data_IF_480652180817
#
_entry.id   IF_480652180817
#
_cell.length_a   1.000
_cell.length_b   1.000
_cell.length_c   1.000
_cell.angle_alpha   90.00
_cell.angle_beta   90.00
_cell.angle_gamma   90.00
#
_symmetry.space_group_name_H-M   'P 1'
#
loop_
_entity.id
_entity.type
_entity.pdbx_description
1 polymer ?
#
# COMPACT_ATOMS: atom_id res chain seq x y z
N UNK A 1 5.86 -5.54 -2.64
CA UNK A 1 6.93 -4.83 -1.97
C UNK A 1 6.72 -3.13 -1.74
N UNK A 2 7.19 -2.52 -0.86
CA UNK A 2 6.80 -1.31 -0.65
C UNK A 2 7.59 -0.36 -1.77
N UNK A 3 7.59 0.44 -2.67
CA UNK A 3 8.84 0.89 -2.97
C UNK A 3 9.30 2.29 -2.29
N UNK A 4 8.16 2.71 -1.79
CA UNK A 4 8.82 4.01 -1.24
C UNK A 4 9.50 3.99 0.26
N UNK A 5 9.37 2.37 0.67
CA UNK A 5 10.26 2.20 1.74
C UNK A 5 12.04 2.24 1.38
N UNK A 6 12.31 2.27 0.26
CA UNK A 6 13.60 2.28 -0.59
C UNK A 6 14.64 3.64 0.35
N UNK A 7 13.29 4.84 0.85
CA UNK A 7 13.92 6.13 0.61
C UNK A 7 14.35 5.85 2.31
N UNK A 8 14.33 4.26 3.21
CA UNK A 8 14.30 4.76 4.69
C UNK A 8 15.23 2.98 4.71
N UNK A 9 15.79 2.46 3.95
CA UNK A 9 16.32 1.48 3.76
C UNK A 9 18.10 1.79 4.66
N UNK A 10 17.45 0.55 5.63
CA UNK A 10 18.59 1.02 6.90
C UNK A 10 18.74 1.92 8.03
N UNK A 11 17.91 2.39 8.17
CA UNK A 11 17.38 3.54 9.06
C UNK A 11 17.98 2.85 10.55
N UNK A 12 19.22 3.51 11.13
CA UNK A 12 19.74 2.81 12.41
C UNK A 12 18.25 2.64 13.39
N UNK A 13 17.27 3.61 13.81
CA UNK A 13 16.50 3.52 14.74
C UNK A 13 15.10 2.67 14.09
N UNK A 14 15.36 1.95 13.15
CA UNK A 14 14.11 1.22 12.79
C UNK A 14 14.67 0.00 12.72
N UNK A 15 16.31 -0.79 12.44
CA UNK A 15 16.80 -1.29 12.63
C UNK A 15 16.99 -2.29 14.22
N UNK A 16 16.26 -4.17 14.08
CA UNK A 16 16.03 -4.82 14.91
C UNK A 16 14.98 -4.58 16.07
N UNK A 17 14.07 -3.92 15.66
CA UNK A 17 12.67 -3.46 15.96
C UNK A 17 11.68 -4.79 15.41
N UNK A 18 10.71 -4.67 16.39
CA UNK A 18 9.45 -5.26 16.03
C UNK A 18 8.71 -4.81 14.99
N UNK A 19 7.91 -5.65 14.20
CA UNK A 19 7.06 -4.51 13.55
C UNK A 19 6.69 -3.27 13.66
N UNK A 20 5.74 -3.62 14.93
CA UNK A 20 4.99 -2.23 15.41
C UNK A 20 6.10 -1.05 15.34
N UNK A 21 6.99 -1.85 16.69
CA UNK A 21 8.16 -0.56 16.45
C UNK A 21 8.86 -0.36 15.35
N UNK A 22 8.93 -0.99 14.40
CA UNK A 22 9.56 -0.41 13.05
C UNK A 22 8.49 0.62 12.45
N UNK A 23 7.44 0.11 12.49
CA UNK A 23 6.71 0.88 11.74
C UNK A 23 6.51 2.66 12.36
N UNK A 24 6.41 2.59 13.72
CA UNK A 24 6.27 3.55 14.70
C UNK A 24 7.40 5.15 14.41
N UNK A 25 8.19 3.93 14.21
CA UNK A 25 9.87 4.70 14.14
C UNK A 25 10.05 5.74 12.43
N UNK A 26 8.97 4.93 11.47
CA UNK A 26 9.23 5.24 10.07
C UNK A 26 7.75 5.99 10.01
N UNK A 27 7.15 6.30 10.47
CA UNK A 27 5.68 6.91 10.06
C UNK A 27 6.26 8.09 10.11
N UNK A 28 6.86 8.60 10.99
CA UNK A 28 6.97 10.39 11.13
C UNK A 28 8.09 10.66 10.03
N UNK A 29 8.85 9.80 9.16
CA UNK A 29 9.67 9.96 7.99
C UNK A 29 8.98 10.03 7.04
N UNK A 30 7.82 9.21 7.04
CA UNK A 30 6.88 8.82 5.65
C UNK A 30 6.19 9.77 5.84
N UNK A 31 5.64 10.66 6.52
CA UNK A 31 4.74 11.50 6.39
C UNK A 31 5.30 12.98 6.12
N UNK A 32 6.56 12.81 5.37
CA UNK A 32 6.99 13.94 4.76
C UNK A 32 7.12 13.98 3.50
N UNK A 33 7.07 12.67 2.93
CA UNK A 33 7.60 12.55 1.07
C UNK A 33 6.22 12.65 0.63
N UNK A 34 6.60 13.30 -0.37
CA UNK A 34 5.77 13.64 -1.27
C UNK A 34 5.99 12.99 -2.99
N UNK A 35 4.93 13.54 -3.38
CA UNK A 35 5.47 13.30 -5.18
C UNK A 35 6.18 12.69 -5.85
N UNK A 36 7.32 13.35 -5.60
CA UNK A 36 8.77 13.27 -6.22
C UNK A 36 9.83 11.97 -5.06
N UNK A 37 9.11 11.90 -3.82
CA UNK A 37 9.79 11.17 -3.13
C UNK A 37 9.62 9.43 -3.66
N UNK A 38 7.85 9.39 -3.89
CA UNK A 38 7.46 8.33 -4.76
C UNK A 38 7.72 8.10 -5.76
N UNK A 39 7.77 8.88 -6.52
CA UNK A 39 8.49 8.54 -8.08
C UNK A 39 9.80 8.28 -7.93
N UNK A 40 10.99 8.88 -7.34
CA UNK A 40 12.56 8.27 -7.15
C UNK A 40 12.39 6.71 -6.24
N UNK A 41 11.57 7.26 -5.27
CA UNK A 41 11.68 5.90 -4.55
C UNK A 41 11.38 4.27 -5.76
N UNK A 42 10.59 4.99 -5.79
CA UNK A 42 9.89 4.03 -6.99
C UNK A 42 10.26 3.43 -8.51
N UNK A 43 11.29 4.38 -8.87
CA UNK A 43 12.61 4.41 -10.02
C UNK A 43 13.53 3.54 -9.70
N UNK A 44 14.30 3.95 -8.62
CA UNK A 44 14.85 3.03 -7.59
C UNK A 44 14.72 1.39 -7.52
N UNK A 45 13.66 1.38 -6.85
CA UNK A 45 13.67 0.31 -6.76
C UNK A 45 13.05 -0.88 -8.21
N UNK A 46 12.40 -0.20 -9.25
CA UNK A 46 12.19 -1.12 -10.31
C UNK A 46 13.15 -1.42 -10.96
N UNK A 47 13.78 -0.02 -10.89
CA UNK A 47 15.52 -0.35 -11.65
C UNK A 47 16.07 -1.40 -11.27
N UNK A 48 16.44 -1.00 -10.03
CA UNK A 48 17.33 -2.85 -9.35
C UNK A 48 16.39 -3.80 -9.44
N UNK A 49 15.22 -4.16 -9.41
CA UNK A 49 14.54 -5.55 -10.18
C UNK A 49 14.80 -5.75 -11.18
N UNK A 50 14.11 -4.53 -12.25
CA UNK A 50 15.00 -5.13 -13.74
C UNK A 50 16.54 -5.32 -13.77
N UNK A 51 17.45 -4.93 -13.21
CA UNK A 51 18.50 -5.22 -13.44
C UNK A 51 18.75 -6.53 -12.82
N UNK A 52 17.93 -7.04 -12.19
CA UNK A 52 18.21 -8.34 -11.28
C UNK A 52 17.42 -9.57 -12.09
N UNK A 53 16.98 -8.71 -13.30
CA UNK A 53 15.95 -10.16 -13.90
C UNK A 53 14.62 -9.81 -14.04
N UNK A 54 14.13 -9.06 -13.08
CA UNK A 54 12.74 -9.27 -13.12
C UNK A 54 11.94 -8.16 -14.16
N UNK A 55 10.90 -9.04 -14.58
CA UNK A 55 10.47 -8.07 -15.75
C UNK A 55 8.80 -7.76 -15.46
N UNK A 56 8.42 -8.20 -14.22
CA UNK A 56 7.05 -7.85 -13.84
C UNK A 56 7.14 -7.81 -12.01
N UNK A 57 6.15 -6.97 -11.91
CA UNK A 57 6.28 -6.16 -10.50
C UNK A 57 5.52 -5.47 -10.11
N UNK A 58 4.72 -6.16 -8.49
CA UNK A 58 3.57 -5.30 -7.78
C UNK A 58 4.13 -5.14 -6.85
N UNK A 59 3.07 -3.34 -6.65
CA UNK A 59 3.81 -2.99 -5.14
C UNK A 59 3.00 -2.82 -4.45
N UNK A 60 2.84 -2.41 -3.40
CA UNK A 60 1.83 -1.86 -2.41
C UNK A 60 1.75 -1.03 -1.59
N UNK A 61 1.52 0.48 -2.25
CA UNK A 61 1.42 1.75 -1.87
C UNK A 61 0.02 2.08 -1.26
N UNK A 62 0.15 2.10 0.36
CA UNK A 62 -0.74 2.58 1.11
C UNK A 62 -0.82 3.70 1.81
N UNK A 63 0.04 4.80 1.63
CA UNK A 63 0.11 5.94 1.91
C UNK A 63 0.22 6.97 1.12
N UNK A 64 -0.16 7.67 1.16
CA UNK A 64 0.01 9.48 0.13
C UNK A 64 -0.21 10.74 0.81
N UNK A 65 0.55 11.25 1.70
CA UNK A 65 0.80 12.06 2.40
C UNK A 65 1.38 13.33 1.20
N UNK A 66 0.62 14.33 1.90
CA UNK A 66 1.32 15.97 1.06
C UNK A 66 1.07 15.65 -0.34
N UNK A 67 -0.04 15.40 -1.37
CA UNK A 67 -0.58 15.34 -2.48
C UNK A 67 0.19 14.37 -3.63
N UNK A 68 0.13 12.99 -2.58
CA UNK A 68 1.68 12.33 -3.60
C UNK A 68 0.17 11.67 -3.86
N UNK A 69 0.50 10.88 -5.13
CA UNK A 69 -0.64 9.42 -5.42
C UNK A 69 -0.30 8.40 -6.63
N UNK A 70 -1.10 7.98 -6.75
CA UNK A 70 -0.60 6.16 -7.79
C UNK A 70 0.13 6.09 -8.37
N UNK A 71 -0.16 7.72 -9.41
CA UNK A 71 0.36 8.12 -10.30
C UNK A 71 1.65 8.43 -10.53
N UNK A 72 2.48 8.99 -9.60
CA UNK A 72 3.64 9.13 -9.25
C UNK A 72 4.52 7.76 -9.61
N UNK A 73 4.13 6.39 -8.61
CA UNK A 73 4.43 5.43 -9.05
C UNK A 73 4.60 4.88 -10.28
N UNK A 74 3.21 4.84 -10.84
CA UNK A 74 3.03 4.16 -12.42
C UNK A 74 3.36 5.39 -13.53
N UNK A 75 4.29 6.17 -13.06
CA UNK A 75 5.03 7.52 -14.12
C UNK A 75 6.50 6.38 -13.94
N UNK A 76 7.02 6.33 -12.61
CA UNK A 76 8.31 5.73 -12.34
C UNK A 76 8.45 5.03 -13.27
N UNK A 77 6.91 3.15 -13.17
CA UNK A 77 7.03 1.99 -13.61
C UNK A 77 7.23 2.21 -15.28
N UNK A 78 6.39 3.69 -15.63
CA UNK A 78 6.73 3.68 -17.38
C UNK A 78 8.24 3.88 -17.96
N UNK A 79 8.68 5.19 -17.08
CA UNK A 79 10.04 5.34 -17.25
C UNK A 79 11.20 3.99 -17.46
N UNK A 80 10.76 3.65 -16.54
CA UNK A 80 11.48 1.99 -16.25
C UNK A 80 11.56 0.88 -17.19
N UNK A 81 10.00 1.19 -17.77
CA UNK A 81 10.28 0.44 -19.10
C UNK A 81 9.49 -0.97 -18.60
N UNK A 82 9.10 -1.64 -17.20
CA UNK A 82 8.96 -3.04 -16.55
C UNK A 82 7.28 -3.06 -16.69
N UNK A 83 6.95 -4.21 -16.72
CA UNK A 83 5.47 -4.92 -16.47
C UNK A 83 5.28 -4.35 -15.05
N UNK A 84 3.89 -3.50 -15.05
CA UNK A 84 3.85 -3.33 -13.33
C UNK A 84 2.50 -3.05 -12.54
N UNK A 85 2.05 -3.77 -12.08
CA UNK A 85 0.95 -4.22 -11.05
C UNK A 85 1.04 -2.76 -10.24
N UNK A 86 0.75 -1.73 -10.62
CA UNK A 86 -0.07 -0.92 -9.10
C UNK A 86 -0.74 -1.10 -8.26
N UNK A 87 -1.02 -0.87 -7.19
CA UNK A 87 -1.48 -1.62 -6.11
C UNK A 87 -2.02 -0.05 -5.55
N UNK A 88 -3.15 0.56 -5.14
CA UNK A 88 -4.13 1.32 -4.33
C UNK A 88 -4.74 0.75 -2.82
N UNK A 89 -3.25 1.26 -2.09
CA UNK A 89 -3.79 0.79 -0.53
C UNK A 89 -4.11 1.82 -0.30
N UNK A 90 -4.60 1.54 0.87
CA UNK A 90 -5.40 2.33 1.90
C UNK A 90 -5.13 2.16 3.38
N UNK A 91 -5.07 3.50 4.07
CA UNK A 91 -5.55 2.70 5.93
C UNK A 91 -6.25 4.35 6.22
N UNK A 92 -7.35 3.58 7.23
CA UNK A 92 -8.51 4.32 7.28
C UNK A 92 -8.55 4.41 8.75
N UNK A 93 -7.34 3.61 9.45
CA UNK A 93 -8.00 4.11 11.23
C UNK A 93 -6.23 4.21 11.64
N UNK A 94 -6.16 5.37 12.62
CA UNK A 94 -5.27 6.19 13.00
C UNK A 94 -5.48 6.15 14.57
N UNK A 95 -4.17 6.32 14.94
CA UNK A 95 -3.81 6.24 16.35
C UNK A 95 -5.14 6.69 17.40
N UNK A 96 -6.12 8.01 16.75
CA UNK A 96 -7.15 8.30 17.14
C UNK A 96 -8.40 7.64 17.37
N UNK A 97 -8.12 6.24 16.32
CA UNK A 97 -9.16 5.69 16.36
C UNK A 97 -8.88 4.05 16.94
N UNK A 98 -7.40 3.90 17.28
CA UNK A 98 -6.83 2.64 18.05
C UNK A 98 -5.86 1.78 16.98
N UNK A 99 -6.08 2.55 16.11
CA UNK A 99 -5.38 1.87 14.96
C UNK A 99 -3.74 2.01 15.21
N UNK A 100 -2.71 1.84 14.51
CA UNK A 100 -0.76 2.06 14.54
C UNK A 100 -0.71 3.20 14.08
N UNK A 101 -1.30 3.65 12.64
CA UNK A 101 -0.61 4.82 11.96
C UNK A 101 -0.96 6.21 12.98
N UNK A 102 0.27 7.26 12.25
CA UNK A 102 -0.49 8.47 12.75
C UNK A 102 -1.94 9.01 11.85
N UNK A 103 -2.77 9.97 12.37
CA UNK A 103 -4.32 10.21 11.84
C UNK A 103 -3.77 10.88 10.45
N UNK A 104 -2.83 11.80 10.56
CA UNK A 104 -2.34 12.18 9.17
C UNK A 104 -1.72 11.83 7.84
N UNK A 105 -1.83 10.24 8.08
CA UNK A 105 -1.37 9.19 7.19
C UNK A 105 -2.41 8.17 6.30
N UNK A 106 -3.73 8.76 7.40
CA UNK A 106 -4.77 8.43 7.22
C UNK A 106 -6.13 8.81 5.95
N UNK A 107 -6.61 8.27 5.77
CA UNK A 107 -7.56 8.89 4.32
C UNK A 107 -9.16 8.50 5.25
N UNK A 108 -10.02 9.49 4.55
CA UNK A 108 -11.12 8.87 5.07
C UNK A 108 -11.67 8.14 3.56
N UNK A 109 -12.34 7.14 4.30
CA UNK A 109 -13.15 5.45 3.53
C UNK A 109 -14.17 6.15 2.29
N UNK A 110 -14.71 7.20 2.14
CA UNK A 110 -15.55 7.46 0.54
C UNK A 110 -14.59 8.06 -0.19
N UNK A 111 -13.39 8.85 0.42
CA UNK A 111 -12.74 9.18 -0.31
C UNK A 111 -11.61 8.16 -0.84
N UNK A 112 -11.12 7.12 -0.36
CA UNK A 112 -10.36 6.31 -0.71
C UNK A 112 -11.03 5.21 -1.68
N UNK A 113 -12.11 5.00 -1.70
CA UNK A 113 -13.45 3.99 -2.84
C UNK A 113 -13.36 5.04 -3.89
N UNK A 114 -13.93 6.42 -4.07
CA UNK A 114 -13.51 6.85 -4.94
C UNK A 114 -12.36 6.95 -5.90
N UNK A 115 -11.36 7.19 -5.04
CA UNK A 115 -9.58 7.07 -5.42
C UNK A 115 -9.51 5.62 -6.11
N UNK A 116 -9.86 4.50 -4.96
CA UNK A 116 -9.55 3.31 -5.93
C UNK A 116 -10.56 3.34 -7.27
N UNK A 117 -11.78 3.98 -7.70
CA UNK A 117 -12.61 3.63 -8.85
C UNK A 117 -11.85 4.20 -9.36
N UNK A 118 -11.34 5.33 -9.19
CA UNK A 118 -10.86 6.55 -10.47
C UNK A 118 -9.56 5.75 -10.98
N UNK A 119 -8.60 5.49 -10.07
CA UNK A 119 -7.40 4.79 -10.55
C UNK A 119 -7.21 3.29 -11.48
N UNK A 120 -8.94 2.83 -11.30
CA UNK A 120 -9.01 1.73 -12.39
C UNK A 120 -9.33 1.92 -13.36
N UNK A 121 -10.80 2.91 -13.37
CA UNK A 121 -10.96 3.39 -14.58
C UNK A 121 -10.31 4.08 -15.55
N UNK A 122 -8.76 4.98 -14.56
CA UNK A 122 -8.01 5.66 -15.32
C UNK A 122 -6.91 4.69 -16.10
N UNK A 123 -6.48 3.83 -15.63
CA UNK A 123 -5.20 3.36 -15.15
C UNK A 123 -5.11 1.57 -16.44
N UNK A 124 -6.20 0.72 -15.63
CA UNK A 124 -6.52 -0.25 -15.79
C UNK A 124 -6.32 -0.70 -17.31
N UNK A 125 -5.17 -1.66 -17.26
CA UNK A 125 -5.38 -2.53 -18.60
C UNK A 125 -5.69 -4.26 -18.64
N UNK A 126 -7.17 -4.46 -18.86
CA UNK A 126 -7.48 -5.75 -18.51
C UNK A 126 -7.00 -6.86 -19.71
N UNK A 127 -6.10 -6.11 -20.66
CA UNK A 127 -5.63 -7.24 -21.43
C UNK A 127 -4.42 -8.41 -21.25
N UNK A 128 -4.50 -9.27 -22.32
CA UNK A 128 -3.20 -9.94 -21.72
C UNK A 128 -2.22 -9.68 -21.70
N UNK A 129 -0.95 -9.69 -20.96
CA UNK A 129 -0.09 -9.23 -21.20
C UNK A 129 0.42 -7.88 -20.85
N UNK A 130 -1.01 -7.14 -20.19
CA UNK A 130 -0.84 -5.20 -20.27
C UNK A 130 0.70 -4.99 -19.41
N UNK A 131 1.36 -3.77 -19.85
CA UNK A 131 2.06 -3.21 -19.21
C UNK A 131 1.83 -2.02 -17.81
N UNK A 132 0.12 -2.06 -17.88
CA UNK A 132 0.09 -1.67 -16.20
C UNK A 132 -1.27 -2.05 -15.52
N UNK A 133 -1.71 -2.83 -14.75
CA UNK A 133 -2.50 -3.28 -14.21
C UNK A 133 -2.90 -2.71 -13.20
N UNK A 134 -3.97 -2.26 -12.32
CA UNK A 134 -4.43 -1.91 -11.44
C UNK A 134 -5.18 -3.25 -10.34
N UNK A 135 -4.50 -3.01 -8.82
CA UNK A 135 -5.29 -3.37 -7.89
C UNK A 135 -5.48 -3.07 -6.88
N UNK A 136 -6.23 -3.28 -5.53
CA UNK A 136 -6.44 -2.96 -4.55
C UNK A 136 -5.91 -3.09 -3.58
N UNK A 137 -5.76 -2.51 -2.08
CA UNK A 137 -4.65 -2.85 -1.04
C UNK A 137 -5.15 -2.54 -0.12
N UNK A 138 -6.34 -2.64 0.48
CA UNK A 138 -6.05 -2.40 2.13
C UNK A 138 -5.74 -2.40 3.13
N UNK A 139 -4.44 -2.38 3.70
CA UNK A 139 -3.01 -1.99 3.96
C UNK A 139 -3.05 -3.85 5.01
N UNK A 140 -3.77 -3.44 6.24
CA UNK A 140 -4.09 -4.65 7.09
C UNK A 140 -5.03 -4.39 8.15
N UNK A 141 -5.54 -5.55 8.94
CA UNK A 141 -7.08 -5.98 9.60
C UNK A 141 -6.71 -4.98 10.63
N UNK A 142 -5.63 -3.94 11.38
CA UNK A 142 -4.75 -3.09 11.85
C UNK A 142 -5.02 -1.79 11.40
N UNK A 143 -5.13 -1.56 10.43
CA UNK A 143 -5.01 -0.23 9.87
C UNK A 143 -6.20 0.72 8.78
N UNK A 144 -7.02 -0.75 8.48
CA UNK A 144 -8.58 -0.46 8.30
C UNK A 144 -9.40 -0.78 8.74
N UNK A 145 -11.17 0.35 8.44
CA UNK A 145 -12.05 -1.13 9.22
C UNK A 145 -12.02 -2.29 8.37
N UNK A 146 -13.20 -2.79 8.83
CA UNK A 146 -13.76 -3.96 8.57
C UNK A 146 -14.51 -3.73 7.20
N UNK A 147 -15.45 -2.74 7.31
CA UNK A 147 -16.25 -2.02 6.67
C UNK A 147 -15.51 -1.48 4.90
N UNK A 148 -14.43 -0.92 5.09
CA UNK A 148 -14.09 -0.70 4.45
C UNK A 148 -13.12 -1.73 3.67
N UNK A 149 -12.39 -3.23 4.11
CA UNK A 149 -12.52 -4.28 3.84
C UNK A 149 -13.49 -4.92 2.71
N UNK A 150 -14.85 -4.68 3.42
CA UNK A 150 -15.68 -5.09 2.28
C UNK A 150 -16.23 -4.88 1.05
N UNK A 151 -16.17 -3.77 1.00
CA UNK A 151 -16.76 -2.65 0.13
C UNK A 151 -15.25 -2.80 -0.97
N UNK A 152 -13.92 -2.44 -0.21
CA UNK A 152 -12.67 -2.65 -1.33
C UNK A 152 -13.06 -3.78 -1.92
N UNK A 153 -13.40 -5.00 -1.24
CA UNK A 153 -13.91 -6.34 -1.88
C UNK A 153 -14.55 -6.44 -3.03
N UNK A 154 -15.67 -5.62 -2.52
CA UNK A 154 -16.90 -5.43 -3.34
C UNK A 154 -16.46 -4.83 -4.73
N UNK A 155 -16.01 -3.60 -4.77
CA UNK A 155 -15.51 -2.42 -5.67
C UNK A 155 -14.44 -4.03 -6.91
N UNK A 156 -13.60 -4.30 -5.92
CA UNK A 156 -12.53 -5.12 -7.01
C UNK A 156 -13.05 -6.09 -7.87
N UNK A 157 -14.50 -7.25 -7.01
CA UNK A 157 -15.21 -7.86 -8.28
C UNK A 157 -16.07 -7.03 -9.31
N UNK A 158 -16.29 -6.12 -9.15
CA UNK A 158 -17.17 -5.03 -10.00
C UNK A 158 -16.54 -4.76 -10.68
N UNK A 159 -14.97 -4.82 -10.98
CA UNK A 159 -14.46 -3.90 -11.46
C UNK A 159 -13.33 -5.08 -12.45
N UNK A 160 -13.77 -6.19 -11.91
CA UNK A 160 -12.61 -7.85 -12.42
C UNK A 160 -11.15 -7.17 -11.77
N UNK A 161 -10.94 -6.66 -10.68
CA UNK A 161 -9.12 -6.10 -10.48
C UNK A 161 -8.87 -7.18 -9.15
N UNK A 162 -7.60 -7.20 -9.09
CA UNK A 162 -6.84 -7.91 -7.95
C UNK A 162 -7.59 -7.01 -6.83
N UNK A 163 -7.23 -7.84 -5.58
CA UNK A 163 -7.17 -7.08 -4.37
C UNK A 163 -6.01 -8.07 -3.29
N UNK A 164 -5.36 -7.22 -2.66
CA UNK A 164 -4.29 -8.42 -1.51
C UNK A 164 -4.71 -7.10 0.06
N UNK A 165 -4.18 -7.95 0.70
CA UNK A 165 -3.53 -6.97 2.42
C UNK A 165 -2.60 -7.66 2.81
N UNK A 166 -2.00 -7.22 3.74
CA UNK A 166 -1.29 -7.86 4.54
C UNK A 166 -2.01 -8.52 5.65
N UNK A 167 -1.48 -9.97 5.92
CA UNK A 167 -2.81 -10.61 6.67
C UNK A 167 -1.75 -11.78 7.52
N UNK A 168 -1.69 -11.77 8.53
CA UNK A 168 -1.26 -13.22 9.46
C UNK A 168 0.31 -12.76 9.23
N UNK A 169 1.29 -11.33 9.39
CA UNK A 169 2.10 -11.19 8.94
C UNK A 169 2.95 -11.81 10.20
N UNK A 170 2.89 -11.25 11.62
CA UNK A 170 3.30 -11.40 12.46
C UNK A 170 2.42 -12.01 14.12
N UNK A 171 2.67 -12.06 15.06
CA UNK A 171 2.00 -12.84 16.25
C UNK A 171 1.17 -11.04 16.75
N UNK A 172 1.58 -10.38 17.01
CA UNK A 172 1.15 -8.97 17.10
C UNK A 172 -0.58 -8.76 16.04
N UNK A 173 -0.69 -9.18 15.10
CA UNK A 173 -1.82 -9.84 13.85
C UNK A 173 -2.70 -10.48 14.43
N UNK A 174 -2.12 -11.11 15.55
CA UNK A 174 -2.99 -12.31 15.21
C UNK A 174 -3.74 -12.07 16.91
N UNK A 175 -2.43 -11.95 17.70
CA UNK A 175 -3.49 -10.85 18.97
C UNK A 175 -4.46 -9.89 18.74
N UNK A 176 -3.92 -8.87 17.57
CA UNK A 176 -4.67 -8.02 17.47
C UNK A 176 -6.22 -8.36 17.27
N UNK A 177 -6.33 -9.29 16.30
CA UNK A 177 -7.32 -9.89 15.65
C UNK A 177 -8.55 -10.63 16.07
N UNK A 178 -7.71 -11.61 17.16
CA UNK A 178 -8.00 -12.37 18.44
C UNK A 178 -8.96 -11.52 19.36
N UNK A 179 -8.24 -10.44 19.65
CA UNK A 179 -9.00 -9.31 20.87
C UNK A 179 -10.14 -8.43 20.16
N UNK A 180 -9.76 -7.79 18.40
CA UNK A 180 -11.17 -6.90 18.32
C UNK A 180 -11.71 -7.01 18.08
N UNK A 181 -12.00 -9.06 17.18
CA UNK A 181 -12.86 -9.74 16.24
C UNK A 181 -12.90 -10.85 16.45
N UNK A 182 -12.45 -11.54 17.91
CA UNK A 182 -12.90 -12.74 18.12
C UNK A 182 -12.11 -14.38 17.39
N UNK A 183 -11.53 -13.46 16.15
CA UNK A 183 -10.95 -14.41 14.99
C UNK A 183 -9.44 -14.26 15.02
N UNK A 184 -8.96 -15.34 14.48
CA UNK A 184 -7.74 -15.23 13.64
C UNK A 184 -7.88 -14.56 12.08
N UNK A 185 -6.79 -13.90 11.57
CA UNK A 185 -6.28 -13.50 10.37
C UNK A 185 -6.69 -14.50 9.48
N UNK A 186 -7.85 -14.64 8.55
CA UNK A 186 -7.78 -15.10 6.85
C UNK A 186 -9.20 -16.22 7.63
N UNK A 187 -9.83 -15.99 9.07
CA UNK A 187 -11.10 -16.80 9.20
C UNK A 187 -12.47 -15.45 8.84
#
# INVERSE_FOLDING_TARGET
MHLFQNLTRCYPKAQNESLFGWLTSLYPIWNKIGPSDIYISSLIGLSEMVLSGCTTSSDHLYLFPNGSKLEDQIEAAKDVGCRFHATRGSMSIGESKGGLPPDSLTENEDSILKDCQRVIEKFHDSSDFAMLKIALAPCSPFSVSQDLMKETASLAREYSVGMHTHLAENIEDIVYTEEKFGMRPGQ
#
